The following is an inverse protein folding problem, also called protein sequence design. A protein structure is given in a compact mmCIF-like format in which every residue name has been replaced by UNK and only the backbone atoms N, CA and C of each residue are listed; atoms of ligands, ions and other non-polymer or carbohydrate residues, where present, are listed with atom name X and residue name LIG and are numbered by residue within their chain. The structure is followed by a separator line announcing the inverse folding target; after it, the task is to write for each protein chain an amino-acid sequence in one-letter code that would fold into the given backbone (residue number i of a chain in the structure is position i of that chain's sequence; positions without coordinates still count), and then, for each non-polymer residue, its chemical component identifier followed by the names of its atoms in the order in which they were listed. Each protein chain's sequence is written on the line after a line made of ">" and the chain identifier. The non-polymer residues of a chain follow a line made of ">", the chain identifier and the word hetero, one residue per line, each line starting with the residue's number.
data_IF_584726045638
#
_entry.id   IF_584726045638
#
_cell.length_a   1.000
_cell.length_b   1.000
_cell.length_c   1.000
_cell.angle_alpha   90.00
_cell.angle_beta   90.00
_cell.angle_gamma   90.00
#
_symmetry.space_group_name_H-M   'P 1'
#
loop_
_entity.id
_entity.type
_entity.pdbx_description
1 polymer ?
#
# COMPACT_ATOMS: atom_id res chain seq x y z
N UNK A 1 13.55 -9.31 -0.48
CA UNK A 1 12.28 -9.82 -0.10
C UNK A 1 11.52 -9.43 -0.19
N UNK A 2 10.94 -7.79 0.64
CA UNK A 2 10.38 -7.09 0.75
C UNK A 2 10.55 -5.90 -0.31
N UNK A 3 9.89 -5.25 -1.21
CA UNK A 3 10.20 -3.89 -1.91
C UNK A 3 8.57 -3.46 -2.12
N UNK A 4 9.10 -1.94 -1.55
CA UNK A 4 7.90 -0.58 -1.87
C UNK A 4 8.91 -0.10 -2.82
N UNK A 5 7.75 0.64 -4.20
CA UNK A 5 7.52 1.50 -4.67
C UNK A 5 7.45 3.03 -4.15
N UNK A 6 7.81 3.76 -4.75
CA UNK A 6 7.70 5.44 -4.16
C UNK A 6 5.80 5.64 -4.15
N UNK A 7 5.40 6.38 -3.44
CA UNK A 7 3.95 7.01 -3.34
C UNK A 7 3.84 7.57 -4.33
N UNK A 8 3.01 7.54 -5.75
CA UNK A 8 3.09 8.62 -6.41
C UNK A 8 1.12 8.80 -6.14
N UNK A 9 1.53 10.54 -6.39
CA UNK A 9 0.29 11.02 -6.59
C UNK A 9 -0.83 10.74 -7.90
N UNK A 10 -1.91 10.55 -7.44
CA UNK A 10 -2.95 9.87 -8.49
C UNK A 10 -3.82 11.42 -8.93
N UNK A 11 -3.64 12.19 -7.96
CA UNK A 11 -4.50 14.03 -8.67
C UNK A 11 -3.49 14.75 -8.94
N UNK A 12 -3.84 15.46 -10.00
CA UNK A 12 -2.80 16.84 -9.88
C UNK A 12 -2.35 17.73 -9.07
N UNK A 13 -1.23 17.98 -9.24
CA UNK A 13 -0.36 18.64 -7.71
C UNK A 13 -1.47 19.89 -7.60
N UNK A 14 -1.40 20.04 -6.27
CA UNK A 14 -2.58 21.58 -5.56
C UNK A 14 -1.24 21.30 -4.53
N UNK A 15 -0.79 21.68 -4.13
CA UNK A 15 -0.03 22.17 -2.97
C UNK A 15 -0.11 23.39 -2.03
N UNK A 16 -0.30 23.43 -0.67
CA UNK A 16 -0.13 24.27 -0.45
C UNK A 16 0.75 24.59 0.99
N UNK A 17 0.56 26.37 1.04
CA UNK A 17 2.09 26.43 1.62
C UNK A 17 2.00 26.87 3.40
N UNK A 18 2.64 25.85 3.90
CA UNK A 18 2.14 26.56 5.27
C UNK A 18 3.45 27.28 6.28
N UNK A 19 3.13 28.52 6.39
CA UNK A 19 4.34 29.32 7.12
C UNK A 19 4.27 29.19 8.79
N UNK A 20 5.15 28.60 9.00
CA UNK A 20 5.83 28.50 10.42
C UNK A 20 7.38 29.01 11.11
N UNK A 21 6.92 29.18 12.10
CA UNK A 21 8.18 29.68 13.59
C UNK A 21 8.28 29.08 14.61
N UNK A 22 9.40 28.31 14.70
CA UNK A 22 9.84 28.33 16.00
C UNK A 22 9.81 28.75 17.72
N UNK A 23 8.39 29.23 17.92
CA UNK A 23 8.53 30.21 18.95
C UNK A 23 8.85 29.47 20.19
N UNK A 24 9.02 28.32 20.57
CA UNK A 24 9.30 28.12 21.54
C UNK A 24 10.89 27.37 21.79
N UNK A 25 11.60 27.61 20.54
CA UNK A 25 13.23 27.73 20.51
C UNK A 25 13.76 28.74 21.06
N UNK A 26 13.02 29.60 20.25
CA UNK A 26 13.36 31.02 20.55
C UNK A 26 13.17 31.72 22.34
N UNK A 27 11.90 31.29 22.68
CA UNK A 27 11.40 31.71 24.32
C UNK A 27 12.78 30.68 25.25
N UNK A 28 13.44 29.65 24.91
CA UNK A 28 14.54 29.17 25.45
C UNK A 28 15.80 29.37 25.31
N UNK A 29 15.91 30.24 24.27
CA UNK A 29 17.49 31.24 24.18
C UNK A 29 17.40 32.07 24.78
N UNK A 30 18.43 33.06 25.46
CA UNK A 30 18.38 34.31 26.26
C UNK A 30 18.56 35.21 25.45
N UNK A 31 18.83 35.11 24.15
CA UNK A 31 18.93 35.97 22.83
C UNK A 31 18.00 36.20 22.17
N UNK A 32 16.97 35.60 22.47
CA UNK A 32 15.83 35.30 21.26
C UNK A 32 16.37 35.12 19.89
N UNK A 33 17.40 34.58 19.68
CA UNK A 33 18.10 34.36 18.14
C UNK A 33 17.69 33.05 17.72
N UNK A 34 16.58 32.08 18.10
CA UNK A 34 16.16 30.76 17.93
C UNK A 34 14.95 30.92 16.85
N UNK A 35 14.75 32.21 16.54
CA UNK A 35 12.96 32.65 15.62
C UNK A 35 13.74 31.98 14.44
N UNK A 36 13.85 31.08 13.90
CA UNK A 36 13.94 30.47 12.57
C UNK A 36 12.74 30.29 12.17
N UNK A 37 11.83 31.32 10.96
CA UNK A 37 10.92 30.87 9.69
C UNK A 37 11.20 29.51 9.41
N UNK A 38 10.02 28.76 8.41
CA UNK A 38 10.18 27.62 7.75
C UNK A 38 9.08 27.56 7.14
N UNK A 39 8.79 27.41 5.83
CA UNK A 39 7.82 26.91 5.00
C UNK A 39 7.67 25.25 5.12
N UNK A 40 6.35 25.13 5.02
CA UNK A 40 6.32 23.20 4.98
C UNK A 40 5.06 23.86 4.11
N UNK A 41 5.36 22.64 2.53
CA UNK A 41 4.53 21.93 1.80
C UNK A 41 3.86 21.64 2.30
N UNK A 42 2.37 21.62 2.40
CA UNK A 42 1.29 20.91 2.27
C UNK A 42 0.14 20.21 0.93
N UNK A 43 0.95 18.78 0.42
CA UNK A 43 -0.02 18.17 -0.20
C UNK A 43 -1.19 17.41 0.02
N UNK A 44 -2.48 17.10 -0.53
CA UNK A 44 -3.38 16.08 -0.04
C UNK A 44 -4.03 15.55 -1.56
N UNK A 45 -3.87 14.44 -1.02
CA UNK A 45 -3.99 13.56 -2.77
C UNK A 45 -3.91 11.89 -2.60
N UNK A 46 -4.90 11.25 -3.45
CA UNK A 46 -4.63 9.84 -3.24
C UNK A 46 -3.43 9.23 -3.76
N UNK A 47 -2.30 8.48 -2.83
CA UNK A 47 -1.49 8.06 -3.33
C UNK A 47 -1.57 6.73 -3.81
N UNK A 48 -0.96 6.46 -4.71
CA UNK A 48 -0.91 4.66 -5.17
C UNK A 48 0.50 4.59 -4.67
N UNK A 49 1.06 3.23 -4.26
CA UNK A 49 2.37 2.45 -3.91
C UNK A 49 1.71 0.83 -4.06
N UNK A 50 2.93 0.20 -4.55
CA UNK A 50 2.84 -1.25 -5.00
C UNK A 50 3.95 -1.83 -3.48
N UNK A 51 3.69 -3.02 -3.17
CA UNK A 51 4.05 -3.49 -1.96
C UNK A 51 4.76 -5.00 -2.78
N UNK A 52 6.11 -5.33 -3.03
CA UNK A 52 6.30 -7.13 -3.27
C UNK A 52 6.54 -7.41 -2.26
N UNK A 53 6.54 -9.00 -2.33
CA UNK A 53 7.19 -9.99 -1.73
C UNK A 53 7.50 -10.97 -2.05
N UNK A 54 8.60 -11.14 -2.03
CA UNK A 54 9.41 -12.60 -2.80
C UNK A 54 8.61 -13.93 -1.70
N UNK A 55 7.58 -14.87 -1.77
CA UNK A 55 7.61 -15.40 -0.14
C UNK A 55 8.29 -16.35 0.08
N UNK A 56 9.00 -17.27 -1.19
CA UNK A 56 10.00 -17.83 -1.40
C UNK A 56 11.59 -17.53 -0.50
N UNK A 57 11.62 -16.36 -0.76
CA UNK A 57 12.72 -16.00 0.03
C UNK A 57 13.11 -15.17 1.55
N UNK A 58 11.60 -15.33 2.52
CA UNK A 58 10.74 -14.95 3.58
C UNK A 58 12.00 -15.96 4.29
N UNK A 59 12.62 -15.36 5.17
CA UNK A 59 13.03 -15.97 6.08
C UNK A 59 14.36 -16.89 5.93
N UNK A 60 14.19 -16.53 4.59
CA UNK A 60 16.28 -16.98 4.18
C UNK A 60 17.41 -16.15 3.90
N UNK A 61 18.32 -16.63 5.00
CA UNK A 61 19.71 -15.41 4.27
C UNK A 61 21.18 -16.63 3.49
N UNK A 62 21.02 -16.70 3.16
CA UNK A 62 22.36 -17.50 2.80
C UNK A 62 23.59 -17.27 3.32
N UNK A 63 23.78 -15.80 3.48
CA UNK A 63 25.45 -15.63 3.72
C UNK A 63 24.83 -15.52 5.55
N UNK A 64 24.35 -16.34 6.52
CA UNK A 64 24.64 -16.40 7.67
C UNK A 64 23.64 -17.93 7.84
N UNK A 65 23.91 -18.33 6.61
CA UNK A 65 23.08 -19.73 6.85
C UNK A 65 21.50 -20.21 7.74
N UNK A 66 20.76 -19.44 7.28
CA UNK A 66 19.48 -19.13 7.83
C UNK A 66 18.51 -19.73 6.70
N UNK A 67 17.60 -20.56 7.31
CA UNK A 67 16.63 -21.26 6.23
C UNK A 67 15.38 -21.41 7.22
N UNK A 68 14.66 -20.39 7.38
CA UNK A 68 13.40 -20.97 7.98
C UNK A 68 12.39 -21.14 7.45
N UNK A 69 12.03 -21.39 6.12
CA UNK A 69 11.54 -22.14 5.56
C UNK A 69 11.85 -23.49 5.72
N UNK A 70 12.57 -24.21 6.09
CA UNK A 70 12.85 -25.70 6.36
C UNK A 70 12.67 -25.59 7.70
N UNK A 71 13.07 -25.13 8.64
CA UNK A 71 13.62 -24.74 10.05
C UNK A 71 12.34 -24.41 10.90
N UNK A 72 11.27 -23.32 10.78
CA UNK A 72 10.45 -22.93 10.98
C UNK A 72 9.48 -21.88 10.07
N UNK A 73 8.78 -22.93 9.24
CA UNK A 73 7.83 -22.65 8.30
C UNK A 73 6.83 -21.34 8.48
N UNK A 74 5.94 -21.93 9.60
CA UNK A 74 4.97 -21.04 10.65
C UNK A 74 5.68 -19.32 10.50
N UNK A 75 6.97 -19.30 11.34
CA UNK A 75 7.65 -18.11 11.66
C UNK A 75 7.65 -17.10 10.01
N UNK A 76 7.49 -17.44 9.10
CA UNK A 76 7.75 -17.01 7.60
C UNK A 76 6.90 -16.43 7.28
N UNK A 77 5.01 -17.28 7.72
CA UNK A 77 4.01 -17.13 7.18
C UNK A 77 3.58 -16.18 7.99
N UNK A 78 3.70 -15.74 9.54
CA UNK A 78 3.54 -14.98 10.40
C UNK A 78 3.85 -13.53 10.45
N UNK A 79 5.40 -13.29 9.58
CA UNK A 79 6.24 -12.09 9.41
C UNK A 79 5.05 -11.51 7.95
N UNK A 80 4.57 -12.11 7.31
CA UNK A 80 3.40 -11.89 5.92
C UNK A 80 2.17 -11.38 6.45
N UNK A 81 2.24 -12.22 7.44
CA UNK A 81 0.57 -12.02 8.18
C UNK A 81 0.94 -9.96 8.52
N UNK A 82 1.86 -10.55 9.39
CA UNK A 82 2.17 -9.16 10.47
C UNK A 82 2.47 -7.99 9.14
N UNK A 83 3.34 -8.22 8.11
CA UNK A 83 3.05 -7.28 7.05
C UNK A 83 1.98 -6.55 6.67
N UNK A 84 1.09 -7.86 6.32
CA UNK A 84 -0.24 -7.18 5.73
C UNK A 84 -1.17 -6.34 6.63
N UNK A 85 -1.21 -7.00 7.93
CA UNK A 85 -1.48 -6.09 8.98
C UNK A 85 -1.61 -5.02 8.92
N UNK A 86 0.25 -4.60 9.09
CA UNK A 86 0.72 -3.18 9.04
C UNK A 86 0.41 -1.96 7.93
N UNK A 87 0.00 -2.54 6.92
CA UNK A 87 -0.39 -1.87 5.66
C UNK A 87 -2.17 -1.86 5.75
N UNK A 88 -2.88 -3.26 6.29
CA UNK A 88 -4.43 -2.72 6.44
C UNK A 88 -4.57 -1.80 6.97
N UNK A 89 -3.94 -1.54 8.57
CA UNK A 89 -3.98 -0.59 9.71
C UNK A 89 -2.72 1.10 9.86
N UNK A 90 -2.59 0.96 8.45
CA UNK A 90 -1.37 1.98 8.08
C UNK A 90 -2.19 3.10 8.31
N UNK A 91 -1.20 4.05 9.70
CA UNK A 91 -1.15 5.46 9.77
C UNK A 91 -0.09 6.01 10.17
N UNK A 92 0.05 7.33 10.57
CA UNK A 92 1.28 8.03 11.48
C UNK A 92 1.06 9.64 11.69
N UNK A 93 1.45 9.60 12.99
CA UNK A 93 1.63 11.31 13.14
C UNK A 93 2.47 11.95 13.10
N UNK A 94 1.83 13.49 12.17
CA UNK A 94 2.43 14.31 11.72
C UNK A 94 1.84 15.29 12.64
N UNK A 95 3.12 16.00 12.82
CA UNK A 95 2.93 17.53 14.16
C UNK A 95 1.81 17.35 14.96
N UNK A 96 1.76 16.08 15.71
CA UNK A 96 0.69 15.44 16.73
C UNK A 96 -0.74 15.64 16.10
N UNK A 97 -0.66 15.38 14.89
CA UNK A 97 -1.69 14.70 15.02
C UNK A 97 -1.52 13.26 13.61
N UNK A 98 -2.97 12.80 14.36
CA UNK A 98 -2.74 11.06 13.50
C UNK A 98 -3.29 11.38 12.33
N UNK A 99 -2.78 10.49 10.79
CA UNK A 99 -2.98 10.58 10.00
C UNK A 99 -3.42 9.05 10.08
N UNK A 100 -4.60 9.07 9.35
CA UNK A 100 -5.33 7.57 8.87
C UNK A 100 -4.61 7.53 7.12
N UNK A 101 -3.88 6.54 7.31
CA UNK A 101 -3.02 5.94 5.79
C UNK A 101 -4.14 4.62 4.95
N UNK A 102 -4.98 4.06 5.89
CA UNK A 102 -5.38 2.75 5.58
C UNK A 102 -5.95 2.77 3.73
N UNK A 103 -5.78 1.89 3.40
CA UNK A 103 -6.04 1.69 1.95
C UNK A 103 -7.55 1.91 2.05
N UNK A 104 -7.93 2.90 0.84
CA UNK A 104 -9.13 2.81 0.47
C UNK A 104 -9.64 2.16 -0.79
N UNK A 105 -8.53 1.68 -1.35
CA UNK A 105 -8.54 0.45 -2.76
C UNK A 105 -6.88 -0.32 -2.66
N UNK A 106 -7.06 -1.33 -2.83
CA UNK A 106 -6.00 -2.26 -2.98
C UNK A 106 -6.50 -3.50 -4.06
N UNK A 107 -5.47 -3.94 -4.28
CA UNK A 107 -5.42 -4.89 -5.80
C UNK A 107 -4.34 -6.13 -5.42
N UNK A 108 -4.28 -7.15 -5.54
CA UNK A 108 -3.19 -8.01 -5.61
C UNK A 108 -3.51 -9.49 -5.30
N UNK A 109 -2.28 -9.94 -4.83
CA UNK A 109 -3.08 -11.24 -5.10
C UNK A 109 -1.26 -12.44 -4.69
N UNK A 110 -1.50 -14.05 -4.95
CA UNK A 110 -0.03 -14.83 -4.95
C UNK A 110 -0.84 -14.97 -6.35
N UNK A 111 1.10 -14.75 -6.79
CA UNK A 111 1.48 -14.96 -8.65
C UNK A 111 2.90 -15.38 -8.48
N UNK A 112 2.44 -16.93 -9.71
CA UNK A 112 3.60 -17.55 -9.76
C UNK A 112 4.79 -17.18 -10.86
N UNK A 113 4.65 -15.79 -11.24
CA UNK A 113 5.58 -14.56 -11.78
C UNK A 113 5.77 -13.61 -10.69
N UNK A 114 7.02 -13.17 -10.62
CA UNK A 114 7.56 -12.18 -9.51
C UNK A 114 7.36 -11.03 -10.53
N UNK A 115 6.25 -10.21 -11.21
CA UNK A 115 6.24 -9.25 -11.67
C UNK A 115 5.02 -7.85 -11.02
N UNK A 116 4.94 -7.36 -10.29
CA UNK A 116 4.63 -6.07 -9.76
C UNK A 116 3.91 -5.59 -10.92
N UNK A 117 2.75 -6.49 -11.11
CA UNK A 117 1.69 -6.28 -12.23
C UNK A 117 0.65 -4.70 -12.41
N UNK A 118 0.41 -4.25 -11.28
CA UNK A 118 -0.29 -3.44 -11.21
C UNK A 118 0.63 -1.61 -10.59
N UNK A 119 1.97 -1.71 -10.79
CA UNK A 119 2.81 -0.82 -10.43
C UNK A 119 2.77 -0.17 -11.33
N UNK A 120 2.47 1.33 -11.15
CA UNK A 120 2.00 2.57 -11.63
C UNK A 120 1.03 2.48 -13.04
N UNK A 121 -0.01 1.58 -12.73
CA UNK A 121 -0.58 1.49 -13.89
C UNK A 121 -2.46 1.46 -12.75
N UNK A 122 -2.51 2.18 -11.80
CA UNK A 122 -3.63 2.57 -11.33
C UNK A 122 -3.83 4.00 -11.55
N UNK A 123 -4.98 4.97 -12.20
CA UNK A 123 -5.28 5.98 -13.01
C UNK A 123 -6.46 6.90 -12.32
N UNK A 124 -6.67 8.01 -11.75
CA UNK A 124 -7.60 8.54 -11.75
C UNK A 124 -8.00 9.46 -12.80
N UNK A 125 -9.16 9.52 -13.11
CA UNK A 125 -9.40 10.82 -14.20
C UNK A 125 -10.22 12.09 -12.64
N UNK A 126 -10.68 13.13 -13.25
CA UNK A 126 -11.39 14.29 -12.81
C UNK A 126 -12.23 13.09 -12.33
N UNK A 127 -12.77 14.11 -10.61
CA UNK A 127 -13.76 14.13 -9.70
C UNK A 127 -13.76 12.50 -9.35
N UNK A 128 -12.43 12.14 -9.20
CA UNK A 128 -11.71 10.71 -8.46
C UNK A 128 -12.83 9.44 -8.98
N UNK A 129 -12.89 9.30 -10.55
CA UNK A 129 -12.94 7.99 -11.14
C UNK A 129 -11.99 7.46 -11.28
N UNK A 130 -12.26 6.11 -10.74
CA UNK A 130 -10.84 5.21 -11.23
C UNK A 130 -11.25 4.30 -12.54
N UNK A 131 -9.68 4.50 -13.50
CA UNK A 131 -10.12 3.69 -14.43
C UNK A 131 -10.28 2.02 -14.77
N UNK A 132 -11.45 1.49 -14.79
CA UNK A 132 -11.54 0.26 -14.77
C UNK A 132 -10.91 -0.46 -15.62
N UNK A 133 -11.21 0.25 -17.06
CA UNK A 133 -10.92 -0.73 -18.08
C UNK A 133 -9.17 -1.16 -18.30
N UNK A 134 -8.41 0.11 -17.95
CA UNK A 134 -7.15 -0.27 -17.87
C UNK A 134 -6.76 -1.31 -16.67
N UNK A 135 -7.54 -1.50 -15.71
CA UNK A 135 -7.34 -2.45 -14.48
C UNK A 135 -7.73 -4.41 -14.90
N UNK A 136 -8.85 -3.74 -15.63
CA UNK A 136 -9.74 -4.79 -16.71
C UNK A 136 -8.76 -5.69 -17.32
N UNK A 137 -8.01 -4.70 -18.25
CA UNK A 137 -6.62 -5.26 -19.54
C UNK A 137 -5.66 -6.06 -18.42
N UNK A 138 -5.43 -5.54 -17.51
CA UNK A 138 -4.35 -6.41 -16.78
C UNK A 138 -5.25 -7.43 -16.11
N UNK A 139 -5.70 -7.58 -15.52
CA UNK A 139 -6.81 -8.90 -14.83
C UNK A 139 -6.59 -9.68 -16.22
N UNK A 140 -7.28 -9.47 -17.45
CA UNK A 140 -7.31 -10.63 -18.40
C UNK A 140 -6.16 -10.99 -18.84
N UNK A 141 -4.88 -10.63 -18.65
CA UNK A 141 -4.00 -11.01 -18.96
C UNK A 141 -3.25 -11.90 -18.13
N UNK A 142 -3.48 -11.43 -17.25
CA UNK A 142 -2.99 -12.31 -15.27
C UNK A 142 -3.88 -13.40 -15.45
N UNK A 143 -5.24 -13.71 -15.58
CA UNK A 143 -6.23 -14.60 -16.01
C UNK A 143 -5.93 -15.65 -17.21
N UNK A 144 -5.79 -14.66 -18.34
CA UNK A 144 -5.07 -16.02 -19.62
C UNK A 144 -4.08 -16.67 -19.30
N UNK A 145 -3.14 -16.38 -18.79
CA UNK A 145 -1.78 -17.16 -18.56
C UNK A 145 -1.94 -18.02 -17.12
N UNK A 146 -3.25 -17.86 -16.48
CA UNK A 146 -3.04 -18.46 -15.45
C UNK A 146 -1.81 -18.59 -14.28
N UNK A 147 -1.33 -16.99 -14.18
CA UNK A 147 -0.63 -16.33 -13.54
C UNK A 147 -1.07 -16.68 -11.70
N UNK A 148 -2.01 -16.66 -11.46
CA UNK A 148 -2.64 -16.34 -9.85
C UNK A 148 -3.52 -15.88 -10.08
N UNK A 149 -4.36 -15.86 -8.85
CA UNK A 149 -5.86 -15.56 -8.43
C UNK A 149 -5.48 -13.77 -7.82
N UNK A 150 -6.03 -12.95 -8.29
CA UNK A 150 -6.48 -11.79 -7.83
C UNK A 150 -7.70 -11.26 -7.12
N UNK A 151 -7.57 -10.48 -6.52
CA UNK A 151 -8.45 -9.91 -4.88
C UNK A 151 -8.46 -8.14 -5.18
N UNK A 152 -9.48 -7.97 -5.16
CA UNK A 152 -9.70 -6.46 -5.12
C UNK A 152 -10.55 -5.65 -4.04
N UNK A 153 -10.15 -5.42 -3.01
CA UNK A 153 -10.68 -4.55 -2.22
C UNK A 153 -10.92 -2.83 -2.29
N UNK A 154 -12.03 -2.16 -2.21
CA UNK A 154 -12.39 -0.77 -2.60
C UNK A 154 -13.41 -0.42 -1.23
N UNK A 155 -13.20 1.15 -1.01
CA UNK A 155 -14.32 1.41 -0.56
C UNK A 155 -15.15 2.47 -1.30
N UNK A 156 -16.27 1.78 -1.69
CA UNK A 156 -17.05 2.67 -2.53
C UNK A 156 -17.01 4.09 -3.19
N UNK A 157 -17.51 4.72 -1.69
CA UNK A 157 -18.10 5.88 -1.19
C UNK A 157 -16.92 7.03 -1.84
N UNK A 158 -15.84 6.50 -1.77
CA UNK A 158 -14.61 7.42 -2.09
C UNK A 158 -14.49 7.45 -3.30
N UNK A 159 -15.11 6.80 -4.65
CA UNK A 159 -14.42 6.91 -5.71
C UNK A 159 -16.37 7.77 -6.65
N UNK A 160 -15.92 8.03 -7.50
CA UNK A 160 -17.40 8.73 -8.24
C UNK A 160 -17.76 7.53 -8.98
N UNK A 161 -17.44 6.28 -9.61
CA UNK A 161 -17.65 5.23 -10.19
C UNK A 161 -17.64 4.00 -9.21
N UNK A 162 -17.96 4.14 -7.97
CA UNK A 162 -17.97 2.82 -7.29
C UNK A 162 -18.90 1.69 -7.44
N UNK A 163 -19.92 2.15 -7.89
CA UNK A 163 -20.91 1.19 -8.69
C UNK A 163 -20.14 0.21 -9.51
N UNK A 164 -19.63 0.80 -10.70
CA UNK A 164 -18.94 0.66 -11.36
C UNK A 164 -17.39 -0.34 -11.19
N UNK A 165 -16.79 0.26 -10.20
CA UNK A 165 -16.06 -0.65 -9.64
C UNK A 165 -16.16 -1.86 -9.06
N UNK A 166 -17.66 -2.06 -8.21
CA UNK A 166 -18.54 -3.09 -7.64
C UNK A 166 -18.69 -4.43 -8.47
N UNK A 167 -19.23 -4.25 -9.84
CA UNK A 167 -19.73 -4.42 -11.17
C UNK A 167 -18.92 -5.36 -11.79
N UNK A 168 -17.67 -4.51 -12.69
CA UNK A 168 -17.02 -5.05 -13.30
C UNK A 168 -15.68 -5.53 -12.54
N UNK A 169 -15.17 -5.06 -11.40
CA UNK A 169 -13.86 -5.81 -10.70
C UNK A 169 -14.54 -6.49 -9.79
N UNK A 170 -15.52 -6.48 -9.76
CA UNK A 170 -16.14 -7.56 -8.06
C UNK A 170 -15.45 -7.40 -7.15
N UNK A 171 -15.13 -6.09 -6.81
CA UNK A 171 -14.49 -6.05 -5.68
C UNK A 171 -14.93 -6.02 -4.13
N UNK A 172 -14.82 -6.14 -3.36
CA UNK A 172 -14.65 -6.46 -2.12
C UNK A 172 -14.63 -5.27 -1.16
N UNK A 173 -14.77 -5.49 0.01
CA UNK A 173 -14.55 -4.25 0.97
C UNK A 173 -13.04 -4.33 1.57
N UNK A 174 -12.42 -3.45 2.12
CA UNK A 174 -11.09 -3.69 2.09
C UNK A 174 -10.79 -4.53 3.28
N UNK A 175 -11.29 -5.17 3.90
CA UNK A 175 -11.28 -6.05 4.94
C UNK A 175 -11.34 -6.90 4.69
N UNK A 176 -12.26 -7.48 3.48
CA UNK A 176 -12.65 -9.15 3.04
C UNK A 176 -11.45 -9.03 2.10
N UNK A 177 -10.78 -8.40 1.54
CA UNK A 177 -9.03 -8.80 0.72
C UNK A 177 -8.27 -8.98 1.01
N UNK A 178 -8.27 -8.45 2.38
CA UNK A 178 -6.84 -8.77 3.22
C UNK A 178 -6.84 -9.91 4.14
N UNK A 179 -8.15 -10.55 4.58
CA UNK A 179 -8.40 -11.70 4.71
C UNK A 179 -8.53 -12.73 3.64
N UNK A 180 -8.73 -12.37 2.46
CA UNK A 180 -8.23 -13.59 1.14
C UNK A 180 -6.98 -13.62 1.21
N UNK A 181 -6.26 -12.20 1.25
CA UNK A 181 -4.62 -12.58 1.33
C UNK A 181 -3.95 -13.12 2.35
N UNK A 182 -4.37 -13.51 3.40
CA UNK A 182 -3.95 -13.95 4.55
C UNK A 182 -4.24 -15.45 4.48
N UNK A 183 -5.64 -15.76 4.10
CA UNK A 183 -5.75 -16.95 3.68
C UNK A 183 -4.75 -17.59 2.29
N UNK A 184 -4.66 -16.99 1.66
CA UNK A 184 -3.76 -17.35 0.38
C UNK A 184 -2.13 -17.52 0.74
N UNK A 185 -1.70 -16.59 1.85
CA UNK A 185 -0.68 -17.09 2.35
C UNK A 185 -0.20 -17.85 3.37
N UNK A 186 -1.66 -18.64 4.08
CA UNK A 186 -1.76 -19.78 5.01
C UNK A 186 -1.42 -20.39 4.10
N UNK A 187 -2.61 -20.85 2.58
CA UNK A 187 -2.63 -21.67 1.84
C UNK A 187 -0.61 -22.14 1.14
N UNK A 188 -0.23 -21.04 0.84
CA UNK A 188 1.21 -21.13 -0.05
C UNK A 188 1.63 -21.97 1.00
N UNK A 189 2.25 -21.26 2.24
CA UNK A 189 3.04 -22.34 3.18
C UNK A 189 2.54 -23.39 3.90
N UNK A 190 1.41 -24.19 3.53
CA UNK A 190 0.91 -25.11 3.42
C UNK A 190 0.83 -26.00 2.81
N UNK A 191 1.34 -25.61 1.73
CA UNK A 191 1.29 -26.43 0.21
C UNK A 191 2.83 -26.27 -0.11
N UNK A 192 3.95 -26.01 0.66
CA UNK A 192 5.19 -25.96 0.71
C UNK A 192 5.88 -26.68 1.77
#
# INVERSE_FOLDING_TARGET
>A
VVRFSNAISLENYSGDMEFGTNLSLANRTPDKKGLLPYNAEIHKSYYAYTVTVDLDLVGVDENDNIDLQKDNIEECKDRIIKLLEGIEFLHRDIKADSKNMNPIFAIGGIYNIKNPFFANRLELSEYKKLNVSLINEILNSINSKNMGTTYIGCLLEKFSNGEEIKSELKSESIVNFFNKLREEVNNYYASN
#
